data_IF_299153480737
#
_entry.id   IF_299153480737
#
_cell.length_a   1.000
_cell.length_b   1.000
_cell.length_c   1.000
_cell.angle_alpha   90.00
_cell.angle_beta   90.00
_cell.angle_gamma   90.00
#
_symmetry.space_group_name_H-M   'P 1'
#
loop_
_entity.id
_entity.type
_entity.pdbx_description
1 polymer ?
#
# COMPACT_ATOMS: atom_id res chain seq x y z
N UNK A 1 -44.39 -19.78 -27.43
CA UNK A 1 -44.00 -19.52 -26.13
C UNK A 1 -42.44 -19.17 -25.91
N UNK A 2 -41.80 -17.91 -26.94
CA UNK A 2 -40.82 -17.54 -26.49
C UNK A 2 -40.56 -16.32 -26.66
N UNK A 3 -41.30 -15.06 -26.74
CA UNK A 3 -41.03 -14.04 -26.40
C UNK A 3 -40.67 -13.43 -25.07
N UNK A 4 -41.99 -14.21 -24.37
CA UNK A 4 -41.96 -14.14 -22.66
C UNK A 4 -40.56 -14.55 -22.16
N UNK A 5 -39.95 -15.48 -22.49
CA UNK A 5 -39.02 -16.29 -21.92
C UNK A 5 -37.82 -15.32 -22.63
N UNK A 6 -37.49 -14.72 -23.48
CA UNK A 6 -36.65 -13.56 -23.91
C UNK A 6 -36.52 -12.22 -23.29
N UNK A 7 -37.81 -11.84 -23.15
CA UNK A 7 -38.14 -10.78 -21.73
C UNK A 7 -37.35 -10.69 -20.81
N UNK A 8 -37.92 -12.23 -19.81
CA UNK A 8 -36.94 -12.57 -19.06
C UNK A 8 -36.03 -12.59 -18.72
N UNK A 9 -34.95 -13.12 -19.43
CA UNK A 9 -33.84 -13.28 -19.80
C UNK A 9 -32.88 -12.11 -20.28
N UNK A 10 -33.76 -11.09 -20.44
CA UNK A 10 -32.81 -9.99 -20.96
C UNK A 10 -32.73 -9.06 -19.91
N UNK A 11 -34.08 -9.04 -18.89
CA UNK A 11 -33.95 -8.54 -17.64
C UNK A 11 -33.04 -8.99 -16.60
N UNK A 12 -33.24 -10.35 -16.88
CA UNK A 12 -31.85 -10.62 -15.53
C UNK A 12 -30.39 -10.06 -16.12
N UNK A 13 -30.14 -9.85 -17.70
CA UNK A 13 -28.84 -9.60 -18.00
C UNK A 13 -28.42 -8.25 -17.85
N UNK A 14 -29.67 -7.47 -17.27
CA UNK A 14 -29.55 -5.81 -17.41
C UNK A 14 -29.28 -5.83 -15.80
N UNK A 15 -29.48 -6.85 -14.48
CA UNK A 15 -29.27 -6.84 -13.23
C UNK A 15 -28.26 -7.13 -12.89
N UNK A 16 -27.34 -8.08 -13.75
CA UNK A 16 -25.88 -8.77 -12.76
C UNK A 16 -24.99 -7.27 -13.96
N UNK A 17 -25.69 -6.48 -14.89
CA UNK A 17 -24.29 -5.34 -15.11
C UNK A 17 -24.28 -3.90 -14.68
N UNK A 18 -25.06 -3.93 -13.56
CA UNK A 18 -24.93 -2.67 -12.63
C UNK A 18 -24.67 -2.98 -11.66
N UNK A 19 -23.74 -3.71 -10.94
CA UNK A 19 -22.72 -3.67 -10.18
C UNK A 19 -21.27 -3.09 -10.68
N UNK A 20 -21.37 -1.77 -11.46
CA UNK A 20 -19.60 -1.81 -11.58
C UNK A 20 -19.92 -0.50 -10.37
N UNK A 21 -19.06 -0.57 -8.87
CA UNK A 21 -19.18 0.02 -8.08
C UNK A 21 -18.32 0.49 -7.76
N UNK A 22 -18.07 1.96 -8.65
CA UNK A 22 -17.34 3.00 -9.44
C UNK A 22 -17.01 3.77 -7.31
N UNK A 23 -15.72 3.40 -7.07
CA UNK A 23 -15.52 3.66 -6.08
C UNK A 23 -14.77 5.29 -6.23
N UNK A 24 -15.45 6.48 -6.33
CA UNK A 24 -15.14 7.80 -6.79
C UNK A 24 -14.49 7.89 -5.23
N UNK A 25 -13.37 7.75 -4.45
CA UNK A 25 -12.60 8.07 -3.53
C UNK A 25 -12.21 9.27 -3.78
N UNK A 26 -12.76 10.49 -2.93
CA UNK A 26 -12.07 11.44 -3.02
C UNK A 26 -10.48 11.35 -2.85
N UNK A 27 -10.03 12.03 -3.93
CA UNK A 27 -8.39 12.04 -3.91
C UNK A 27 -7.44 13.45 -2.39
N UNK A 28 -8.24 13.10 -1.78
CA UNK A 28 -7.56 13.75 -0.05
C UNK A 28 -6.05 12.69 -0.07
N UNK A 29 -5.06 12.53 -0.15
CA UNK A 29 -4.17 11.50 -0.23
C UNK A 29 -3.81 12.14 1.61
N UNK A 30 -4.30 11.50 2.38
CA UNK A 30 -3.55 11.77 3.95
C UNK A 30 -3.20 10.69 4.12
N UNK A 31 -1.94 10.67 4.71
CA UNK A 31 -1.47 9.72 5.37
C UNK A 31 -1.91 8.60 5.92
N UNK A 32 -1.54 7.17 5.59
CA UNK A 32 -2.19 6.49 5.96
C UNK A 32 -1.26 5.23 7.27
N UNK A 33 -1.51 4.63 7.88
CA UNK A 33 -1.19 3.63 8.51
C UNK A 33 -1.01 1.86 7.58
N UNK A 34 -0.19 1.42 7.24
CA UNK A 34 0.48 0.12 6.82
C UNK A 34 1.12 -0.54 7.55
N UNK A 35 0.22 -1.59 8.21
CA UNK A 35 0.69 -2.26 8.90
C UNK A 35 1.53 -3.62 8.60
N UNK A 36 1.25 -3.89 7.10
CA UNK A 36 2.13 -4.93 6.14
C UNK A 36 3.31 -4.31 5.58
N UNK A 37 3.96 -3.29 5.94
CA UNK A 37 4.94 -2.42 5.50
C UNK A 37 6.33 -3.68 5.64
N UNK A 38 6.79 -4.00 4.44
CA UNK A 38 8.00 -4.56 4.80
C UNK A 38 9.27 -3.61 4.34
N UNK A 39 10.38 -3.89 4.87
CA UNK A 39 11.75 -3.50 5.06
C UNK A 39 12.00 -4.12 3.91
N UNK A 40 13.11 -4.07 2.97
CA UNK A 40 13.83 -4.96 1.43
C UNK A 40 15.06 -4.69 1.72
N UNK A 41 15.68 -5.03 2.74
CA UNK A 41 17.15 -5.30 3.19
C UNK A 41 18.34 -5.73 1.76
N UNK A 42 16.92 -6.19 1.09
CA UNK A 42 18.44 -7.31 -0.13
C UNK A 42 18.72 -6.29 -1.34
N UNK A 43 17.89 -5.05 -1.09
CA UNK A 43 18.24 -4.19 -2.42
C UNK A 43 19.74 -3.81 -2.58
N UNK A 44 20.34 -3.45 -1.16
CA UNK A 44 21.25 -3.34 -1.06
C UNK A 44 22.70 -3.69 -1.72
N UNK A 45 22.14 -5.04 -1.89
CA UNK A 45 22.97 -6.06 -2.20
C UNK A 45 23.20 -6.37 -3.75
N UNK A 46 22.11 -5.41 -4.52
CA UNK A 46 22.12 -5.68 -5.88
C UNK A 46 21.84 -4.31 -6.74
N UNK A 47 22.31 -3.18 -5.87
CA UNK A 47 22.73 -1.62 -6.66
C UNK A 47 23.69 -1.94 -6.36
N UNK A 48 24.92 -1.73 -7.23
CA UNK A 48 26.13 -1.67 -7.81
C UNK A 48 26.58 0.08 -7.70
N UNK A 49 25.61 1.00 -7.51
CA UNK A 49 25.37 2.24 -7.15
C UNK A 49 24.88 2.43 -5.62
N UNK A 50 25.85 3.31 -4.86
CA UNK A 50 24.93 4.50 -4.02
C UNK A 50 24.57 5.82 -4.39
N UNK A 51 23.51 6.02 -3.68
CA UNK A 51 22.98 7.47 -3.79
C UNK A 51 23.02 7.83 -2.33
N UNK A 52 23.02 9.17 -2.45
CA UNK A 52 22.78 9.57 -0.87
C UNK A 52 22.38 10.85 -1.38
N UNK A 53 21.03 11.09 -0.15
CA UNK A 53 19.83 11.81 -0.15
C UNK A 53 20.22 12.74 1.50
N UNK A 54 19.56 13.89 0.81
CA UNK A 54 19.65 15.05 1.58
C UNK A 54 18.10 14.91 2.51
N UNK A 55 17.53 14.67 3.95
CA UNK A 55 16.01 14.36 3.94
C UNK A 55 16.24 15.47 5.03
N UNK A 56 15.24 16.47 4.83
CA UNK A 56 14.98 17.70 6.01
C UNK A 56 13.29 17.48 6.81
N UNK A 57 13.08 17.35 7.62
CA UNK A 57 12.19 17.08 8.62
C UNK A 57 11.65 18.72 9.22
N UNK A 58 10.40 18.70 9.28
CA UNK A 58 10.36 20.05 9.90
C UNK A 58 9.18 19.89 10.87
N UNK A 59 9.58 19.74 12.12
CA UNK A 59 8.68 19.25 13.70
C UNK A 59 7.29 20.69 13.35
N UNK A 60 6.33 20.36 14.08
CA UNK A 60 5.16 21.05 13.76
C UNK A 60 5.28 21.74 15.42
N UNK A 61 5.33 23.14 15.60
CA UNK A 61 4.80 23.75 16.89
C UNK A 61 3.88 23.33 17.48
N UNK A 62 3.14 22.63 17.36
CA UNK A 62 2.06 21.44 18.00
C UNK A 62 2.76 20.28 18.44
N UNK A 63 3.99 20.13 18.21
CA UNK A 63 4.43 18.84 18.39
C UNK A 63 4.89 18.76 20.26
N UNK A 64 5.07 17.51 20.73
CA UNK A 64 5.65 18.14 21.90
C UNK A 64 6.83 18.54 22.01
N UNK A 65 7.54 19.06 23.27
CA UNK A 65 8.23 19.75 23.42
C UNK A 65 9.81 19.06 22.87
N UNK A 66 9.79 17.88 23.54
CA UNK A 66 10.84 17.16 22.86
C UNK A 66 10.21 15.92 22.91
N UNK A 67 10.81 15.12 22.11
CA UNK A 67 10.37 13.18 22.05
C UNK A 67 12.04 12.81 22.49
N UNK A 68 11.74 11.66 23.44
CA UNK A 68 12.58 10.50 22.78
C UNK A 68 12.65 9.08 22.48
N UNK A 69 11.41 9.29 21.63
CA UNK A 69 10.70 7.91 21.16
C UNK A 69 11.69 7.75 20.17
N UNK A 70 11.82 6.53 19.20
CA UNK A 70 12.58 6.13 18.21
C UNK A 70 11.84 6.34 17.24
N UNK A 71 12.69 7.02 16.28
CA UNK A 71 11.91 7.47 14.65
C UNK A 71 12.59 6.79 13.95
N UNK A 72 11.70 6.24 12.84
CA UNK A 72 12.82 5.37 11.78
C UNK A 72 12.11 5.66 10.57
N UNK A 73 12.81 5.68 9.23
CA UNK A 73 12.11 6.48 8.28
C UNK A 73 12.63 5.61 7.18
N UNK A 74 11.90 5.01 6.09
CA UNK A 74 11.54 4.86 4.87
C UNK A 74 10.86 5.22 3.37
N UNK A 75 11.78 5.76 2.76
CA UNK A 75 11.09 6.10 1.06
C UNK A 75 11.56 5.42 0.16
N UNK A 76 11.19 4.96 -1.40
CA UNK A 76 11.19 4.69 -2.39
C UNK A 76 10.58 4.72 -3.85
N UNK A 77 10.81 4.36 -4.66
CA UNK A 77 10.16 4.53 -5.52
C UNK A 77 8.92 3.36 -6.31
N UNK A 78 8.76 3.87 -7.71
CA UNK A 78 7.52 2.49 -8.36
C UNK A 78 8.01 1.87 -8.66
N UNK A 79 9.62 1.70 -8.73
CA UNK A 79 10.17 0.35 -9.23
C UNK A 79 10.49 -0.56 -8.31
N UNK A 80 10.18 -0.29 -7.16
CA UNK A 80 10.59 -0.67 -6.04
C UNK A 80 11.92 -0.97 -5.10
N UNK A 81 12.67 0.12 -5.76
CA UNK A 81 13.95 0.74 -4.88
C UNK A 81 13.48 1.64 -3.33
N UNK A 82 14.16 0.54 -2.27
CA UNK A 82 13.71 1.03 -1.11
C UNK A 82 14.96 1.95 -0.21
N UNK A 83 15.50 3.10 -0.09
CA UNK A 83 15.96 3.68 1.22
C UNK A 83 15.02 3.61 2.47
N UNK A 84 16.32 2.68 3.27
CA UNK A 84 15.83 2.89 5.21
C UNK A 84 16.43 3.27 5.75
N UNK A 85 16.38 3.95 6.80
CA UNK A 85 16.93 4.62 8.01
C UNK A 85 16.46 3.90 8.97
N UNK A 86 17.19 3.37 9.87
CA UNK A 86 16.47 2.73 11.26
C UNK A 86 16.47 3.65 12.62
N UNK A 87 17.15 4.52 12.68
CA UNK A 87 17.23 4.94 13.33
C UNK A 87 17.40 6.25 13.06
N UNK A 88 16.98 7.32 13.20
CA UNK A 88 16.99 8.56 12.82
C UNK A 88 17.04 9.93 13.84
N UNK A 89 16.12 9.43 15.13
CA UNK A 89 16.41 9.93 16.22
C UNK A 89 17.65 10.20 17.09
N UNK A 90 18.62 10.91 17.58
CA UNK A 90 19.83 11.12 18.13
C UNK A 90 19.11 12.09 19.40
N UNK A 91 19.13 11.40 20.45
CA UNK A 91 18.44 12.08 21.93
C UNK A 91 19.73 12.95 22.68
N UNK A 92 20.80 13.35 22.04
CA UNK A 92 21.88 13.84 22.24
C UNK A 92 21.57 15.14 21.76
N UNK A 93 21.39 15.17 20.64
CA UNK A 93 21.56 16.15 19.82
C UNK A 93 19.68 16.97 19.92
N UNK A 94 19.61 16.75 20.42
CA UNK A 94 17.93 17.57 20.66
C UNK A 94 17.08 17.40 19.26
N UNK A 95 17.09 16.80 18.73
CA UNK A 95 16.09 16.54 17.20
C UNK A 95 14.59 16.45 17.17
N UNK A 96 14.19 16.58 16.74
CA UNK A 96 12.93 16.47 16.81
C UNK A 96 11.84 17.53 18.00
N UNK A 97 12.59 18.84 18.19
CA UNK A 97 12.07 19.78 18.95
C UNK A 97 11.00 19.91 18.31
N UNK A 98 9.97 21.18 19.14
CA UNK A 98 9.10 22.06 18.87
C UNK A 98 9.58 22.71 18.07
N UNK A 99 8.69 23.11 16.62
CA UNK A 99 9.35 24.02 15.75
C UNK A 99 10.73 23.87 15.27
N UNK A 100 10.92 23.02 15.33
CA UNK A 100 12.64 22.47 14.44
C UNK A 100 12.24 22.03 13.00
N UNK A 101 13.90 22.08 12.35
CA UNK A 101 14.20 21.68 11.39
C UNK A 101 15.04 20.96 11.45
N UNK A 102 15.02 19.47 10.63
CA UNK A 102 16.28 18.42 11.01
C UNK A 102 16.79 18.15 10.23
N UNK A 103 18.27 18.01 9.98
CA UNK A 103 18.88 17.59 8.40
C UNK A 103 19.32 16.45 8.71
N UNK A 104 19.51 15.53 7.51
CA UNK A 104 20.31 14.04 7.44
C UNK A 104 20.60 14.09 6.15
N UNK A 105 21.70 13.42 6.08
CA UNK A 105 22.35 12.81 4.69
C UNK A 105 21.89 10.95 5.11
N UNK A 106 21.20 10.49 4.23
CA UNK A 106 20.88 8.99 4.01
C UNK A 106 21.56 8.44 2.86
N UNK A 107 21.96 7.20 2.83
CA UNK A 107 22.80 6.83 1.96
C UNK A 107 21.85 5.12 1.50
N UNK A 108 21.41 5.00 0.30
CA UNK A 108 20.99 3.89 -0.20
C UNK A 108 21.07 3.85 -1.64
N UNK A 109 20.17 2.35 -2.14
CA UNK A 109 20.31 2.54 -4.15
C UNK A 109 19.81 3.88 -4.44
N UNK A 110 19.88 3.94 -5.57
CA UNK A 110 19.80 5.09 -6.27
C UNK A 110 18.61 5.22 -6.54
N UNK A 111 17.56 5.64 -6.27
CA UNK A 111 15.90 5.81 -6.68
C UNK A 111 15.52 6.36 -7.92
N UNK A 112 14.94 6.20 -8.66
CA UNK A 112 14.29 7.36 -9.96
C UNK A 112 13.54 8.33 -9.93
N UNK A 113 12.57 7.88 -8.87
CA UNK A 113 11.34 9.06 -8.90
C UNK A 113 10.79 8.58 -7.06
N UNK A 114 10.98 9.44 -6.02
CA UNK A 114 10.17 9.30 -4.75
C UNK A 114 9.05 9.37 -5.10
N UNK A 115 7.95 8.02 -4.98
CA UNK A 115 6.94 8.46 -4.74
C UNK A 115 6.39 7.60 -2.95
N UNK A 116 6.63 7.04 -2.31
CA UNK A 116 5.81 6.92 -1.13
C UNK A 116 7.32 7.17 -0.28
N UNK A 117 6.86 7.40 0.97
CA UNK A 117 7.50 7.55 2.80
C UNK A 117 6.29 7.33 3.79
N UNK A 118 7.26 6.71 4.20
CA UNK A 118 6.83 5.81 5.89
C UNK A 118 7.60 6.71 6.74
N UNK A 119 7.15 7.02 7.64
CA UNK A 119 7.61 6.95 9.12
C UNK A 119 7.40 6.04 10.02
N UNK A 120 7.97 5.74 11.19
CA UNK A 120 8.10 4.85 12.42
C UNK A 120 8.10 5.16 13.32
N UNK A 121 7.13 5.03 14.46
CA UNK A 121 7.49 5.69 15.87
C UNK A 121 7.35 4.19 16.71
N UNK A 122 8.56 4.79 17.80
CA UNK A 122 8.68 3.57 18.97
C UNK A 122 8.39 4.04 20.27
N UNK A 123 7.78 4.63 21.05
CA UNK A 123 7.75 5.45 22.28
C UNK A 123 6.52 5.81 22.86
N UNK A 124 6.59 6.82 23.68
CA UNK A 124 5.89 7.06 24.60
C UNK A 124 5.61 8.37 24.49
N UNK A 125 6.57 9.40 24.16
CA UNK A 125 6.03 10.83 24.44
C UNK A 125 5.56 11.20 23.09
N UNK A 126 5.48 10.82 21.88
CA UNK A 126 4.81 11.18 20.52
C UNK A 126 5.50 12.39 20.05
N UNK A 127 5.03 12.42 18.61
CA UNK A 127 5.70 13.50 17.49
C UNK A 127 4.88 13.45 16.62
N UNK A 128 4.64 15.30 15.83
CA UNK A 128 3.94 15.54 15.01
C UNK A 128 5.11 16.07 14.38
N UNK A 129 4.93 15.21 13.16
CA UNK A 129 5.91 15.84 12.11
C UNK A 129 4.71 16.68 11.22
N UNK A 130 5.04 18.13 11.33
CA UNK A 130 4.71 19.08 9.50
C UNK A 130 4.84 18.18 8.44
N UNK A 131 5.79 18.16 7.77
CA UNK A 131 6.38 18.15 6.91
C UNK A 131 7.91 16.93 6.48
N UNK A 132 8.20 16.12 5.41
CA UNK A 132 9.49 15.26 5.42
C UNK A 132 9.90 15.55 3.73
N UNK A 133 11.25 16.58 3.57
CA UNK A 133 11.21 16.67 2.33
C UNK A 133 12.51 15.65 2.03
N UNK A 134 12.49 15.04 0.82
CA UNK A 134 13.64 14.48 0.49
C UNK A 134 13.96 15.01 -1.02
N UNK A 135 15.72 15.29 -0.71
CA UNK A 135 16.04 15.64 -2.16
C UNK A 135 17.15 14.81 -2.53
N UNK A 136 17.17 14.32 -3.63
CA UNK A 136 18.32 13.30 -4.25
C UNK A 136 18.79 13.66 -5.74
N UNK A 137 20.14 14.04 -5.91
CA UNK A 137 20.86 14.77 -6.52
C UNK A 137 20.34 14.37 -8.03
N UNK A 138 19.47 13.35 -8.45
CA UNK A 138 19.03 12.67 -9.36
C UNK A 138 17.70 13.16 -9.84
N UNK A 139 17.02 12.70 -8.50
CA UNK A 139 15.31 12.28 -8.84
C UNK A 139 14.49 13.90 -8.30
N UNK A 140 15.41 14.70 -7.54
CA UNK A 140 14.94 16.07 -7.20
C UNK A 140 14.03 16.29 -6.31
N UNK A 141 13.37 17.32 -5.48
CA UNK A 141 12.95 17.47 -3.95
C UNK A 141 11.47 16.91 -3.96
N UNK A 142 11.27 16.41 -3.31
CA UNK A 142 9.64 15.67 -3.02
C UNK A 142 9.32 15.89 -1.55
N UNK A 143 8.59 16.63 -1.19
CA UNK A 143 7.75 16.59 0.19
C UNK A 143 6.73 16.01 0.68
N UNK A 144 6.34 15.76 1.58
CA UNK A 144 5.20 14.77 1.72
C UNK A 144 4.93 15.62 3.34
N UNK A 145 3.25 16.52 3.05
CA UNK A 145 3.02 16.67 4.68
C UNK A 145 2.11 16.11 5.12
N UNK A 146 2.63 15.77 6.79
CA UNK A 146 1.90 15.19 7.47
C UNK A 146 1.24 15.33 8.61
N UNK A 147 1.39 16.97 9.06
CA UNK A 147 1.04 17.44 9.87
C UNK A 147 -0.41 16.77 11.04
N UNK A 148 0.56 15.89 11.62
CA UNK A 148 -0.61 14.45 12.19
C UNK A 148 0.67 13.99 12.83
N UNK A 149 -0.31 13.34 14.34
CA UNK A 149 0.58 12.65 15.27
C UNK A 149 1.15 11.48 15.15
N UNK A 150 2.57 10.81 14.75
CA UNK A 150 2.59 9.89 13.91
C UNK A 150 2.43 8.51 15.21
N UNK A 151 1.58 7.63 14.75
CA UNK A 151 1.26 6.33 15.34
C UNK A 151 1.95 5.35 16.34
N UNK A 152 2.29 4.99 17.28
CA UNK A 152 3.17 4.17 17.95
C UNK A 152 3.07 2.63 17.22
N UNK A 153 4.39 2.16 16.53
CA UNK A 153 4.60 0.73 16.38
C UNK A 153 3.57 0.51 15.10
N UNK A 154 3.68 1.47 14.38
CA UNK A 154 3.15 1.54 12.75
C UNK A 154 3.67 2.26 11.88
N UNK A 155 4.21 1.38 10.84
CA UNK A 155 4.44 2.42 9.51
C UNK A 155 3.58 3.40 8.92
N UNK A 156 3.85 4.54 9.23
CA UNK A 156 2.62 5.73 8.71
C UNK A 156 3.44 6.49 7.66
N UNK A 157 2.38 7.03 6.63
CA UNK A 157 2.85 8.00 5.68
C UNK A 157 2.32 7.71 4.15
N UNK A 158 2.67 8.05 3.50
CA UNK A 158 1.78 8.43 2.22
C UNK A 158 2.58 6.86 1.17
N UNK A 159 1.60 6.85 -0.36
CA UNK A 159 1.83 6.22 -1.25
C UNK A 159 1.68 6.82 -2.62
N UNK A 160 2.39 7.11 -3.11
CA UNK A 160 1.34 7.84 -4.70
C UNK A 160 2.50 7.15 -5.59
N UNK A 161 3.02 5.89 -5.68
CA UNK A 161 3.52 5.35 -6.43
C UNK A 161 2.45 4.72 -7.38
N UNK A 162 2.40 5.36 -8.64
CA UNK A 162 0.99 4.84 -9.51
C UNK A 162 1.73 3.16 -9.47
N UNK A 163 0.44 2.37 -9.44
CA UNK A 163 1.23 0.94 -9.74
C UNK A 163 1.65 0.96 -11.26
N UNK A 164 2.94 0.64 -11.33
CA UNK A 164 3.45 0.41 -12.58
C UNK A 164 2.61 -1.50 -12.52
N UNK A 165 2.21 -1.35 -13.29
CA UNK A 165 0.89 -2.13 -13.40
C UNK A 165 1.61 -3.38 -13.34
N UNK A 166 1.70 -4.05 -12.09
CA UNK A 166 2.35 -5.47 -11.90
C UNK A 166 1.04 -6.19 -12.96
N UNK A 167 1.19 -7.28 -13.88
CA UNK A 167 0.23 -7.74 -14.49
C UNK A 167 -0.62 -8.46 -13.25
N UNK A 168 -1.71 -8.27 -12.99
CA UNK A 168 -2.42 -8.89 -12.07
C UNK A 168 -2.11 -10.43 -12.63
N UNK A 169 -1.27 -11.32 -12.20
CA UNK A 169 -1.30 -13.03 -12.60
C UNK A 169 -3.01 -13.31 -12.54
N UNK A 170 -3.94 -12.52 -13.00
CA UNK A 170 -5.06 -14.07 -13.16
C UNK A 170 -4.85 -14.92 -13.15
N UNK A 171 -4.89 -15.64 -11.90
CA UNK A 171 -4.74 -16.88 -11.81
C UNK A 171 -6.04 -17.46 -12.57
N UNK A 172 -5.82 -17.85 -13.49
CA UNK A 172 -6.96 -18.80 -14.24
C UNK A 172 -7.26 -20.27 -14.16
N UNK A 173 -6.62 -20.41 -12.95
CA UNK A 173 -7.11 -21.81 -12.25
C UNK A 173 -8.04 -21.80 -11.23
N UNK A 174 -8.09 -20.99 -10.71
CA UNK A 174 -9.38 -20.52 -9.93
C UNK A 174 -11.12 -20.48 -10.79
N UNK A 175 -10.77 -20.54 -12.06
CA UNK A 175 -12.22 -20.63 -12.80
C UNK A 175 -12.65 -21.72 -13.25
N UNK A 176 -11.46 -22.81 -13.25
CA UNK A 176 -12.31 -24.36 -13.70
C UNK A 176 -12.54 -24.90 -12.46
N UNK A 177 -12.15 -24.84 -11.32
CA UNK A 177 -13.55 -25.84 -10.38
C UNK A 177 -14.39 -25.28 -9.49
N UNK A 178 -14.88 -24.43 -10.45
CA UNK A 178 -16.78 -24.06 -10.02
C UNK A 178 -17.26 -24.44 -11.27
N UNK A 179 -16.50 -24.69 -12.80
CA UNK A 179 -17.39 -25.79 -13.81
C UNK A 179 -17.52 -27.27 -13.91
N UNK A 180 -16.80 -27.59 -13.02
CA UNK A 180 -16.62 -28.92 -12.38
C UNK A 180 -17.45 -30.35 -11.86
N UNK A 181 -18.03 -29.15 -10.93
CA UNK A 181 -18.80 -29.35 -9.90
C UNK A 181 -19.94 -29.10 -10.01
N UNK A 182 -20.59 -28.87 -11.15
CA UNK A 182 -22.31 -28.96 -11.94
C UNK A 182 -22.61 -29.98 -12.78
N UNK A 183 -21.50 -31.57 -12.45
CA UNK A 183 -22.27 -32.33 -13.30
C UNK A 183 -21.90 -34.14 -12.50
N UNK A 184 -21.88 -33.88 -10.75
CA UNK A 184 -22.43 -35.20 -10.27
C UNK A 184 -23.78 -34.77 -9.59
N UNK A 185 -25.03 -33.54 -10.17
CA UNK A 185 -26.27 -33.67 -9.07
C UNK A 185 -27.10 -33.97 -10.24
N UNK A 186 -26.88 -34.59 -11.28
CA UNK A 186 -27.88 -35.47 -11.78
C UNK A 186 -28.05 -36.98 -11.67
N UNK A 187 -27.70 -37.62 -10.65
CA UNK A 187 -28.58 -39.48 -10.12
C UNK A 187 -28.42 -39.66 -8.93
N UNK A 188 -29.84 -38.39 -8.70
CA UNK A 188 -30.24 -38.44 -7.54
C UNK A 188 -32.15 -38.43 -7.53
N UNK A 189 -32.53 -38.01 -8.72
CA UNK A 189 -33.98 -37.91 -8.90
C UNK A 189 -34.35 -38.88 -9.72
N UNK A 190 -34.24 -40.04 -10.40
CA UNK A 190 -35.35 -40.88 -10.70
C UNK A 190 -34.26 -42.47 -10.63
N UNK A 191 -35.31 -43.00 -10.39
CA UNK A 191 -36.54 -43.47 -10.22
C UNK A 191 -36.22 -44.98 -9.63
N UNK A 192 -37.14 -45.32 -7.94
CA UNK A 192 -37.64 -46.64 -8.24
C UNK A 192 -39.33 -46.33 -8.17
N UNK A 193 -39.88 -46.45 -9.67
CA UNK A 193 -40.81 -47.75 -9.30
C UNK A 193 -40.93 -48.15 -10.55
N UNK A 194 -40.40 -49.61 -10.35
CA UNK A 194 -40.63 -50.08 -11.42
C UNK A 194 -40.27 -50.46 -13.21
N UNK A 195 -39.58 -51.37 -13.44
CA UNK A 195 -39.19 -52.54 -14.37
C UNK A 195 -39.51 -51.84 -15.92
N UNK A 196 -38.36 -52.43 -16.89
CA UNK A 196 -37.27 -53.46 -17.49
C UNK A 196 -37.44 -52.83 -18.66
N UNK A 197 -35.67 -52.52 -18.70
CA UNK A 197 -35.26 -52.75 -20.04
C UNK A 197 -35.61 -53.61 -21.15
N UNK A 198 -35.49 -53.16 -22.34
CA UNK A 198 -35.34 -53.77 -23.32
C UNK A 198 -34.86 -52.80 -24.68
N UNK A 199 -33.56 -52.61 -25.57
CA UNK A 199 -33.03 -53.21 -25.77
C UNK A 199 -30.88 -52.56 -25.68
#
# INVERSE_FOLDING_TARGET
MNRTLFFVLFLELIFITSQAQTLTQSIIFHPQPQPSFKINNTQVLQSAASCSYTVTITTSCSSPKYTRDQISLSFGDAYGYQVYAPRIDDPSTGTFERCSVDTYQITGPCLYSVCYLYLYRSGSDGWKPESVQVYGYYTGSVTFYYNTFIPNGVWYGFNYCSRASTPKTTSWLGHVFQVVFCFQCWKALCNNWNNRCWI
#
